data_IF_377222460482
#
_entry.id   IF_377222460482
#
_cell.length_a   1.000
_cell.length_b   1.000
_cell.length_c   1.000
_cell.angle_alpha   90.00
_cell.angle_beta   90.00
_cell.angle_gamma   90.00
#
_symmetry.space_group_name_H-M   'P 1'
#
loop_
_entity.id
_entity.type
_entity.pdbx_description
1 polymer ?
#
# COMPACT_ATOMS: atom_id res chain seq x y z
N UNK A 1 3.63 -39.34 20.51
CA UNK A 1 4.95 -39.32 19.78
C UNK A 1 5.62 -38.05 19.96
N UNK A 2 7.35 -38.29 19.19
CA UNK A 2 8.01 -37.34 19.39
C UNK A 2 8.32 -36.48 18.33
N UNK A 3 7.95 -34.94 18.86
CA UNK A 3 8.72 -33.95 18.00
C UNK A 3 9.69 -33.49 18.01
N UNK A 4 10.50 -33.33 16.62
CA UNK A 4 11.78 -33.43 16.50
C UNK A 4 12.28 -32.19 16.90
N UNK A 5 13.57 -32.25 18.12
CA UNK A 5 14.09 -31.34 18.28
C UNK A 5 14.84 -30.22 17.26
N UNK A 6 14.57 -29.42 17.38
CA UNK A 6 15.37 -28.15 16.44
C UNK A 6 16.37 -27.46 17.16
N UNK A 7 17.80 -28.23 16.64
CA UNK A 7 18.99 -27.36 17.44
C UNK A 7 19.28 -26.47 16.45
N UNK A 8 18.77 -24.83 17.22
CA UNK A 8 19.28 -23.77 16.99
C UNK A 8 20.57 -23.35 17.75
N UNK A 9 21.71 -23.49 16.27
CA UNK A 9 23.04 -23.39 17.02
C UNK A 9 23.55 -21.59 17.47
N UNK A 10 24.08 -22.03 18.64
CA UNK A 10 23.93 -19.85 19.21
C UNK A 10 25.46 -19.77 18.81
N UNK A 11 24.84 -18.66 17.74
CA UNK A 11 26.36 -17.52 18.01
C UNK A 11 26.04 -16.71 18.62
N UNK A 12 27.23 -16.28 19.82
CA UNK A 12 27.13 -15.04 20.27
C UNK A 12 26.37 -13.74 20.37
N UNK A 13 25.54 -13.50 21.05
CA UNK A 13 24.73 -12.69 21.21
C UNK A 13 24.50 -11.65 22.18
N UNK A 14 24.76 -9.91 21.80
CA UNK A 14 25.34 -9.35 22.81
C UNK A 14 24.20 -8.50 24.06
N UNK A 15 24.49 -7.73 24.31
CA UNK A 15 23.53 -7.72 25.70
C UNK A 15 21.63 -7.07 25.55
N UNK A 16 21.30 -6.85 23.82
CA UNK A 16 20.04 -6.77 23.40
C UNK A 16 18.95 -7.96 22.73
N UNK A 17 20.07 -9.33 22.69
CA UNK A 17 19.65 -10.15 22.12
C UNK A 17 18.39 -10.47 22.65
N UNK A 18 17.11 -11.40 21.83
CA UNK A 18 16.15 -12.23 22.14
C UNK A 18 16.25 -13.21 23.66
N UNK A 19 15.40 -13.10 24.47
CA UNK A 19 15.83 -13.80 25.81
C UNK A 19 15.62 -15.27 25.06
N UNK A 20 16.44 -15.93 25.60
CA UNK A 20 16.42 -17.56 25.14
C UNK A 20 15.08 -17.67 25.56
N UNK A 21 14.69 -17.91 27.06
CA UNK A 21 13.37 -18.47 27.66
C UNK A 21 11.93 -18.26 26.62
N UNK A 22 12.02 -16.77 25.99
CA UNK A 22 11.38 -16.35 25.68
C UNK A 22 11.11 -17.10 23.95
N UNK A 23 11.99 -17.09 23.52
CA UNK A 23 12.56 -17.85 22.27
C UNK A 23 12.36 -18.96 22.47
N UNK A 24 12.48 -19.88 23.42
CA UNK A 24 12.13 -21.27 23.70
C UNK A 24 10.11 -21.37 23.68
N UNK A 25 10.05 -19.90 24.63
CA UNK A 25 8.47 -20.65 24.50
C UNK A 25 7.58 -20.31 23.46
N UNK A 26 8.19 -19.46 22.62
CA UNK A 26 7.41 -18.61 21.06
C UNK A 26 7.40 -20.27 20.45
N UNK A 27 9.00 -20.47 20.24
CA UNK A 27 8.96 -22.16 19.58
C UNK A 27 8.38 -23.59 19.94
N UNK A 28 8.06 -23.35 20.89
CA UNK A 28 7.51 -24.76 21.80
C UNK A 28 6.23 -24.57 21.94
N UNK A 29 5.48 -23.65 22.33
CA UNK A 29 4.38 -23.33 22.99
C UNK A 29 3.62 -22.36 21.69
N UNK A 30 4.17 -21.42 21.26
CA UNK A 30 3.08 -20.83 19.97
C UNK A 30 2.21 -19.53 20.82
N UNK A 31 2.82 -19.64 22.41
CA UNK A 31 2.31 -18.24 23.42
C UNK A 31 3.40 -17.44 23.94
N UNK A 32 3.65 -16.20 23.27
CA UNK A 32 5.21 -15.52 23.82
C UNK A 32 4.21 -13.98 23.40
N UNK A 33 3.05 -13.87 24.63
CA UNK A 33 2.13 -12.00 24.63
C UNK A 33 3.69 -11.50 25.49
N UNK A 34 4.25 -10.16 25.06
CA UNK A 34 4.73 -9.62 25.92
C UNK A 34 6.60 -9.81 25.65
N UNK A 35 6.49 -10.58 24.82
CA UNK A 35 7.92 -11.41 24.99
C UNK A 35 9.26 -10.68 24.27
N UNK A 36 10.16 -10.94 25.20
CA UNK A 36 11.42 -9.63 24.21
C UNK A 36 11.99 -10.87 23.79
N UNK A 37 11.69 -10.39 22.05
CA UNK A 37 12.19 -11.28 21.10
C UNK A 37 12.89 -10.19 19.98
N UNK A 38 14.09 -8.68 20.35
CA UNK A 38 14.37 -8.17 19.89
C UNK A 38 15.73 -8.88 18.96
N UNK A 39 15.89 -8.94 17.50
CA UNK A 39 16.63 -9.13 16.83
C UNK A 39 16.92 -10.55 16.89
N UNK A 40 15.69 -11.40 17.32
CA UNK A 40 15.35 -12.75 16.76
C UNK A 40 15.56 -13.33 15.39
N UNK A 41 16.85 -13.77 15.78
CA UNK A 41 16.75 -14.97 14.14
C UNK A 41 15.43 -15.36 14.15
N UNK A 42 14.68 -15.50 13.32
CA UNK A 42 12.87 -16.27 13.04
C UNK A 42 12.89 -16.47 11.86
N UNK A 43 14.35 -16.86 11.07
CA UNK A 43 13.57 -16.91 9.41
C UNK A 43 12.97 -18.20 9.26
N UNK A 44 11.89 -18.46 8.58
CA UNK A 44 11.62 -20.09 8.57
C UNK A 44 10.86 -20.30 9.58
N UNK A 45 10.63 -19.95 10.40
CA UNK A 45 9.79 -20.00 11.64
C UNK A 45 8.51 -20.13 11.51
N UNK A 46 7.69 -21.51 12.01
CA UNK A 46 6.66 -22.00 11.62
C UNK A 46 5.79 -21.94 12.96
N UNK A 47 5.03 -20.16 13.07
CA UNK A 47 4.15 -19.36 13.86
C UNK A 47 3.04 -19.17 13.59
N UNK A 48 2.07 -19.93 12.87
CA UNK A 48 0.89 -20.00 12.41
C UNK A 48 0.16 -19.77 14.05
N UNK A 49 -0.58 -18.87 14.49
CA UNK A 49 -1.79 -19.01 15.35
C UNK A 49 -0.93 -18.46 16.81
N UNK A 50 0.05 -18.44 16.75
CA UNK A 50 1.19 -17.97 17.45
C UNK A 50 0.38 -16.81 18.25
N UNK A 51 0.79 -16.43 19.67
CA UNK A 51 0.07 -15.56 20.49
C UNK A 51 1.47 -14.63 20.70
N UNK A 52 1.60 -13.31 19.87
CA UNK A 52 2.66 -12.49 20.15
C UNK A 52 2.41 -10.54 20.20
N UNK A 53 1.23 -11.02 21.08
CA UNK A 53 0.42 -9.94 21.45
C UNK A 53 1.28 -9.05 22.14
N UNK A 54 2.06 -7.77 21.94
CA UNK A 54 2.71 -6.53 22.70
C UNK A 54 4.35 -7.46 22.96
N UNK A 55 4.43 -8.07 21.86
CA UNK A 55 5.70 -8.71 22.43
C UNK A 55 6.59 -7.73 21.13
N UNK A 56 7.89 -7.58 21.84
CA UNK A 56 8.69 -6.54 21.38
C UNK A 56 9.63 -7.45 20.18
N UNK A 57 9.25 -6.88 18.90
CA UNK A 57 10.67 -7.81 17.72
C UNK A 57 10.91 -6.95 17.28
N UNK A 58 11.40 -5.99 17.84
CA UNK A 58 11.86 -4.76 17.47
C UNK A 58 12.98 -5.31 16.35
N UNK A 59 13.80 -5.28 15.07
CA UNK A 59 15.07 -5.67 14.45
C UNK A 59 14.71 -6.83 14.11
N UNK A 60 13.87 -7.76 14.54
CA UNK A 60 13.81 -9.05 14.49
C UNK A 60 13.51 -9.68 13.13
N UNK A 61 14.73 -10.67 12.47
CA UNK A 61 14.45 -11.42 11.34
C UNK A 61 13.04 -12.52 11.33
N UNK A 62 12.07 -12.30 11.09
CA UNK A 62 11.25 -12.83 10.36
C UNK A 62 10.46 -13.16 8.70
N UNK A 63 12.02 -13.01 8.28
CA UNK A 63 11.88 -13.46 6.72
C UNK A 63 11.39 -14.95 6.62
N UNK A 64 10.45 -14.67 5.50
CA UNK A 64 9.97 -15.96 5.30
C UNK A 64 8.99 -17.34 6.25
N UNK A 65 9.17 -16.55 7.55
CA UNK A 65 8.10 -17.16 8.65
C UNK A 65 7.02 -17.18 8.01
N UNK A 66 5.92 -18.31 8.54
CA UNK A 66 4.77 -18.54 8.61
C UNK A 66 4.04 -17.81 10.20
N UNK A 67 2.86 -16.45 9.87
CA UNK A 67 2.59 -16.20 10.72
C UNK A 67 0.85 -16.15 10.59
N UNK A 68 0.58 -17.07 9.79
CA UNK A 68 -0.67 -17.17 9.27
C UNK A 68 -1.73 -17.07 10.74
N UNK A 69 -2.94 -16.16 10.42
CA UNK A 69 -3.67 -16.21 11.68
C UNK A 69 -2.90 -15.75 13.19
N UNK A 70 -1.65 -15.46 13.02
CA UNK A 70 -1.16 -15.02 14.54
C UNK A 70 -1.51 -13.97 15.21
N UNK A 71 -1.53 -13.75 15.98
CA UNK A 71 -1.89 -12.07 17.48
C UNK A 71 -0.84 -11.47 17.31
N UNK A 72 -0.57 -10.46 16.30
CA UNK A 72 0.44 -9.43 16.95
C UNK A 72 0.23 -7.92 17.18
N UNK A 73 -1.06 -8.37 17.43
CA UNK A 73 -1.71 -6.83 18.14
C UNK A 73 -0.89 -6.25 19.47
N UNK A 74 -0.45 -5.23 19.24
CA UNK A 74 0.13 -3.94 19.72
C UNK A 74 1.78 -4.56 19.95
N UNK A 75 2.17 -5.28 19.13
CA UNK A 75 3.44 -5.45 19.06
C UNK A 75 4.62 -4.68 18.39
N UNK A 76 5.40 -4.54 19.05
CA UNK A 76 6.65 -3.92 18.49
C UNK A 76 7.82 -4.20 17.24
N UNK A 77 7.18 -4.33 15.64
CA UNK A 77 7.64 -4.83 14.52
C UNK A 77 8.63 -3.77 13.99
N UNK A 78 9.39 -2.58 14.79
CA UNK A 78 10.31 -1.39 14.25
C UNK A 78 11.32 -1.75 13.74
N UNK A 79 11.41 -1.59 12.56
CA UNK A 79 12.75 -2.65 12.06
C UNK A 79 12.64 -3.97 11.38
N UNK A 80 11.60 -4.57 12.30
CA UNK A 80 11.82 -6.09 11.80
C UNK A 80 11.81 -6.09 9.67
N UNK A 81 12.42 -7.52 9.91
CA UNK A 81 12.36 -8.06 8.33
C UNK A 81 11.38 -9.03 8.25
N UNK A 82 10.23 -8.88 7.61
CA UNK A 82 9.25 -9.71 7.34
C UNK A 82 9.31 -10.16 5.92
N UNK A 83 10.20 -10.19 4.93
CA UNK A 83 10.68 -10.11 3.63
C UNK A 83 10.04 -12.04 3.38
N UNK A 84 8.79 -11.85 2.22
CA UNK A 84 8.01 -13.30 1.94
C UNK A 84 7.69 -13.69 3.40
N UNK A 85 7.20 -13.32 4.76
CA UNK A 85 6.34 -13.82 5.31
C UNK A 85 5.37 -14.00 4.79
N UNK A 86 4.43 -14.99 5.30
CA UNK A 86 2.89 -15.35 5.44
C UNK A 86 2.28 -14.85 6.66
N UNK A 87 1.88 -13.60 6.99
CA UNK A 87 0.91 -12.96 7.37
C UNK A 87 -0.38 -13.18 6.80
N UNK A 88 -1.25 -14.12 6.23
CA UNK A 88 -2.67 -13.86 6.09
C UNK A 88 -2.95 -14.26 7.14
N UNK A 89 -4.21 -13.66 7.44
CA UNK A 89 -5.08 -13.76 8.43
C UNK A 89 -4.74 -13.09 9.88
N UNK A 90 -3.22 -12.60 9.80
CA UNK A 90 -3.10 -12.19 11.38
C UNK A 90 -3.35 -10.92 11.47
N UNK A 91 -3.73 -10.86 13.24
CA UNK A 91 -4.13 -9.38 13.71
C UNK A 91 -2.88 -8.61 13.77
N UNK A 92 -2.84 -7.41 13.50
CA UNK A 92 -1.61 -6.60 13.68
C UNK A 92 -2.14 -4.85 13.77
N UNK A 93 -3.52 -5.06 14.46
CA UNK A 93 -4.08 -3.75 14.82
C UNK A 93 -3.20 -3.63 16.52
N UNK A 94 -2.59 -2.13 16.26
CA UNK A 94 -1.93 -1.40 17.53
C UNK A 94 -0.42 -1.70 17.07
N UNK A 95 -0.05 -2.27 16.01
CA UNK A 95 1.82 -3.01 15.85
C UNK A 95 2.27 -1.38 15.33
N UNK A 96 3.22 -1.59 15.68
CA UNK A 96 4.38 -0.62 15.19
C UNK A 96 4.60 -1.37 14.39
N UNK A 97 5.02 -0.57 13.06
CA UNK A 97 5.51 -1.28 11.80
C UNK A 97 6.56 -0.61 11.44
N UNK A 98 7.19 0.73 11.39
CA UNK A 98 7.87 1.89 11.91
C UNK A 98 9.12 1.24 11.14
N UNK A 99 9.62 1.14 9.50
CA UNK A 99 10.62 0.86 8.95
C UNK A 99 10.67 -1.13 8.94
N UNK A 100 9.69 -1.55 9.32
CA UNK A 100 9.32 -2.98 8.62
C UNK A 100 9.86 -3.53 7.46
N UNK A 101 10.44 -4.35 6.58
CA UNK A 101 10.41 -4.88 5.69
C UNK A 101 9.55 -6.03 5.30
N UNK A 102 8.36 -5.35 4.89
CA UNK A 102 7.38 -6.03 4.44
C UNK A 102 7.06 -6.94 3.04
N UNK A 103 7.95 -6.52 2.18
CA UNK A 103 8.18 -6.60 0.53
C UNK A 103 8.05 -7.84 0.49
N UNK A 104 7.20 -8.63 -0.55
CA UNK A 104 6.58 -9.83 -0.94
C UNK A 104 6.17 -10.65 0.02
N UNK A 105 5.57 -9.70 1.52
CA UNK A 105 4.85 -10.80 2.16
C UNK A 105 3.40 -11.05 1.70
N UNK A 106 2.65 -11.87 2.24
CA UNK A 106 1.21 -11.82 2.42
C UNK A 106 0.30 -11.39 3.41
N UNK A 107 -0.08 -10.31 2.93
CA UNK A 107 -1.11 -9.94 4.21
C UNK A 107 -2.66 -10.41 3.86
N UNK A 108 -2.99 -11.19 2.89
CA UNK A 108 -4.21 -11.62 2.91
C UNK A 108 -5.13 -11.81 3.62
N UNK A 109 -6.44 -10.86 3.87
CA UNK A 109 -6.82 -10.90 5.08
C UNK A 109 -6.40 -10.23 6.26
N UNK A 110 -5.07 -10.15 6.69
CA UNK A 110 -4.63 -8.98 8.00
C UNK A 110 -5.30 -8.08 8.29
N UNK A 111 -5.43 -8.22 9.46
CA UNK A 111 -6.08 -6.72 10.03
C UNK A 111 -5.06 -6.06 10.38
N UNK A 112 -5.34 -4.61 10.18
CA UNK A 112 -4.51 -3.56 10.04
C UNK A 112 -4.89 -2.68 10.52
N UNK A 113 -4.12 -1.52 11.69
CA UNK A 113 -4.77 -0.28 11.47
C UNK A 113 -4.88 0.73 10.31
N UNK A 114 -5.22 1.85 10.59
CA UNK A 114 -5.15 3.02 9.60
C UNK A 114 -4.05 3.53 9.22
N UNK A 115 -3.70 3.42 8.15
CA UNK A 115 -1.70 3.78 7.82
C UNK A 115 -1.43 3.25 8.25
N UNK A 116 -0.81 1.79 8.93
CA UNK A 116 0.12 1.09 9.18
C UNK A 116 1.17 0.78 8.57
N UNK A 117 1.04 1.01 7.16
CA UNK A 117 1.79 1.06 6.50
C UNK A 117 2.74 2.12 6.27
N UNK A 118 2.70 3.31 6.41
CA UNK A 118 2.87 4.59 6.04
C UNK A 118 4.26 5.07 6.11
N UNK A 119 5.18 4.35 6.84
CA UNK A 119 6.14 4.32 7.21
C UNK A 119 7.49 2.96 7.53
N UNK A 120 6.45 2.40 6.41
CA UNK A 120 7.39 0.32 6.15
C UNK A 120 7.89 0.14 4.41
N UNK A 121 8.31 -0.71 4.41
CA UNK A 121 8.60 -0.64 2.92
C UNK A 121 8.10 -2.14 2.69
N UNK A 122 6.79 -2.16 2.57
CA UNK A 122 5.88 -3.17 1.83
C UNK A 122 5.68 -3.37 0.06
N UNK A 123 6.61 -2.46 -0.60
CA UNK A 123 6.15 -2.77 -1.83
C UNK A 123 6.70 -4.19 -2.88
N UNK A 124 5.44 -4.36 -3.12
CA UNK A 124 5.34 -6.26 -3.90
C UNK A 124 4.50 -7.25 -2.74
N UNK A 125 4.32 -6.61 -1.70
CA UNK A 125 3.63 -7.50 -0.68
C UNK A 125 2.18 -7.50 -1.61
N UNK A 126 1.90 -8.43 -1.26
CA UNK A 126 0.03 -8.83 -1.46
C UNK A 126 -0.89 -8.58 -0.46
N UNK A 127 -2.16 -8.24 -0.79
CA UNK A 127 -3.14 -8.84 0.46
C UNK A 127 -3.75 -6.97 0.76
N UNK A 128 -2.84 -5.89 0.66
CA UNK A 128 -2.63 -5.08 1.46
C UNK A 128 -4.23 -4.66 1.43
N UNK A 129 -4.40 -4.50 2.47
CA UNK A 129 -5.77 -3.85 2.78
C UNK A 129 -6.10 -2.15 2.67
N UNK A 130 -6.66 -1.65 1.70
CA UNK A 130 -6.70 0.15 1.30
C UNK A 130 -6.90 0.74 2.67
N UNK A 131 -7.38 0.36 3.82
CA UNK A 131 -7.07 1.09 4.91
C UNK A 131 -5.83 1.70 5.30
N UNK A 132 -5.12 0.56 5.08
CA UNK A 132 -3.44 0.48 6.33
C UNK A 132 -2.70 1.39 5.11
N UNK A 133 -3.01 1.64 3.24
CA UNK A 133 -2.08 1.88 2.95
C UNK A 133 -2.60 3.67 3.15
N UNK A 134 -1.63 4.56 2.64
CA UNK A 134 -1.43 6.30 2.72
C UNK A 134 -1.96 6.72 1.80
N UNK A 135 -2.27 7.90 1.72
CA UNK A 135 -2.67 8.70 -0.01
C UNK A 135 -2.03 8.59 -1.26
N UNK A 136 -0.42 8.69 -0.53
CA UNK A 136 0.50 8.73 -1.71
C UNK A 136 0.72 7.02 -2.26
N UNK A 137 0.13 6.32 -1.33
CA UNK A 137 0.61 5.20 -1.83
C UNK A 137 -0.70 4.40 -2.75
N UNK A 138 -2.06 4.72 -2.09
CA UNK A 138 -3.39 4.44 -3.21
C UNK A 138 -2.87 4.87 -4.66
N UNK A 139 -3.12 6.51 -4.36
CA UNK A 139 -2.41 7.25 -5.83
C UNK A 139 -1.54 6.87 -6.65
N UNK A 140 -0.05 6.21 -6.64
CA UNK A 140 1.03 5.66 -6.99
C UNK A 140 1.04 4.05 -7.52
N UNK A 141 0.10 3.54 -6.98
CA UNK A 141 -0.33 1.98 -7.15
C UNK A 141 -1.61 1.95 -8.35
N UNK A 142 -2.09 3.14 -8.59
CA UNK A 142 -3.37 3.76 -9.23
C UNK A 142 -2.63 4.15 -10.60
N UNK A 143 -1.47 4.55 -10.29
CA UNK A 143 -0.61 5.41 -11.28
C UNK A 143 -0.26 3.60 -12.17
N UNK A 144 0.78 2.68 -11.34
CA UNK A 144 1.09 1.84 -11.93
C UNK A 144 0.09 0.68 -12.83
N UNK A 145 -0.90 0.80 -11.94
CA UNK A 145 -2.10 -0.21 -12.47
C UNK A 145 -2.19 0.41 -13.85
N UNK A 146 -2.86 1.89 -14.05
CA UNK A 146 -3.35 2.59 -15.66
C UNK A 146 -1.85 2.62 -16.67
N UNK A 147 -0.91 2.30 -15.95
CA UNK A 147 0.14 2.37 -16.88
C UNK A 147 0.54 1.19 -17.61
N UNK A 148 -0.18 -0.28 -16.71
CA UNK A 148 0.48 -1.31 -17.16
C UNK A 148 -1.23 -1.59 -18.12
N UNK A 149 -1.92 -0.68 -18.35
CA UNK A 149 -3.54 -0.88 -18.96
C UNK A 149 -4.45 -1.74 -18.06
N UNK A 150 -4.39 -1.57 -16.60
CA UNK A 150 -5.37 -2.33 -15.49
C UNK A 150 -6.20 -0.92 -15.22
N UNK A 151 -7.27 -0.84 -16.08
CA UNK A 151 -7.88 0.63 -15.51
C UNK A 151 -8.96 0.47 -14.99
N UNK A 152 -9.85 -0.86 -14.69
CA UNK A 152 -10.64 -1.00 -13.33
C UNK A 152 -9.75 -1.07 -12.12
N UNK A 153 -8.64 -1.72 -12.31
CA UNK A 153 -7.99 -1.64 -10.88
C UNK A 153 -7.56 -0.19 -10.24
N UNK A 154 -7.10 0.64 -11.54
CA UNK A 154 -6.51 2.01 -11.14
C UNK A 154 -7.43 2.64 -10.71
N UNK A 155 -9.13 2.42 -11.38
CA UNK A 155 -9.63 3.53 -10.52
C UNK A 155 -10.22 2.84 -9.09
N UNK A 156 -9.90 1.66 -8.66
CA UNK A 156 -10.14 1.34 -7.80
C UNK A 156 -9.58 1.87 -6.42
N UNK A 157 -8.40 2.35 -7.15
CA UNK A 157 -7.14 2.38 -5.93
C UNK A 157 -7.63 4.15 -6.51
N UNK A 158 -7.63 4.90 -7.33
CA UNK A 158 -7.62 6.49 -7.72
C UNK A 158 -9.04 6.66 -6.58
N UNK A 159 -9.88 5.76 -6.70
CA UNK A 159 -11.58 5.83 -5.38
C UNK A 159 -10.83 6.02 -4.09
N UNK A 160 -10.05 4.92 -3.73
CA UNK A 160 -9.87 5.06 -2.49
C UNK A 160 -8.93 5.73 -1.85
N UNK A 161 -7.89 6.25 -2.61
CA UNK A 161 -6.88 7.70 -2.53
C UNK A 161 -8.17 8.72 -2.55
N UNK A 162 -8.55 9.13 -3.01
CA UNK A 162 -9.42 10.25 -3.28
C UNK A 162 -10.14 10.02 -1.62
N UNK A 163 -10.89 8.78 -1.31
CA UNK A 163 -11.51 8.79 0.23
C UNK A 163 -10.63 9.40 0.98
N UNK A 164 -8.99 9.20 0.95
CA UNK A 164 -8.51 9.85 1.96
C UNK A 164 -7.85 11.60 1.72
N UNK A 165 -8.31 12.02 0.64
CA UNK A 165 -8.10 13.49 0.02
C UNK A 165 -9.04 13.55 -0.89
N UNK A 166 -10.11 14.18 -0.46
CA UNK A 166 -10.86 14.10 -1.50
C UNK A 166 -10.62 15.71 -1.98
N UNK A 167 -9.61 16.53 -1.65
CA UNK A 167 -9.38 17.73 -2.34
C UNK A 167 -8.01 17.62 -3.17
N UNK A 168 -7.76 16.36 -3.56
CA UNK A 168 -6.60 16.20 -4.30
C UNK A 168 -6.65 16.11 -5.54
N UNK A 169 -6.77 17.14 -6.29
CA UNK A 169 -7.53 17.54 -7.53
C UNK A 169 -6.52 16.39 -8.73
N UNK A 170 -5.48 16.06 -8.38
CA UNK A 170 -4.64 15.13 -9.39
C UNK A 170 -5.36 13.64 -9.30
N UNK A 171 -6.05 13.01 -8.20
CA UNK A 171 -6.86 11.82 -8.21
C UNK A 171 -7.80 11.92 -9.09
N UNK A 172 -8.36 13.00 -8.60
CA UNK A 172 -9.86 12.90 -9.60
C UNK A 172 -9.79 12.98 -11.17
N UNK A 173 -8.16 13.46 -11.84
CA UNK A 173 -8.17 13.64 -13.15
C UNK A 173 -7.54 12.25 -13.35
N UNK A 174 -6.76 11.35 -12.30
CA UNK A 174 -6.24 10.27 -12.81
C UNK A 174 -7.77 9.26 -12.99
N UNK A 175 -8.44 9.17 -11.74
CA UNK A 175 -9.77 8.42 -12.05
C UNK A 175 -10.55 8.79 -13.22
N UNK A 176 -10.76 9.91 -13.42
CA UNK A 176 -11.82 9.92 -14.67
C UNK A 176 -10.38 9.71 -16.00
N UNK A 177 -9.77 9.83 -16.26
CA UNK A 177 -8.72 8.90 -17.31
C UNK A 177 -9.04 7.45 -16.77
N UNK A 178 -8.74 7.34 -16.10
CA UNK A 178 -8.85 5.05 -15.98
C UNK A 178 -10.49 5.09 -16.58
N UNK A 179 -11.84 5.59 -16.22
CA UNK A 179 -12.93 5.56 -16.06
C UNK A 179 -13.19 5.97 -17.90
N UNK A 180 -12.60 6.77 -18.37
CA UNK A 180 -12.83 7.20 -19.90
C UNK A 180 -11.91 5.85 -20.45
N UNK A 181 -10.77 5.30 -20.04
CA UNK A 181 -10.42 4.26 -21.01
C UNK A 181 -10.98 3.09 -20.88
N UNK A 182 -12.23 3.26 -19.91
CA UNK A 182 -13.27 2.17 -19.93
C UNK A 182 -14.71 2.14 -20.68
N UNK A 183 -14.72 3.58 -21.27
CA UNK A 183 -15.94 3.98 -22.10
C UNK A 183 -17.18 4.31 -20.91
N UNK A 184 -16.40 4.72 -19.43
CA UNK A 184 -17.25 5.47 -18.81
C UNK A 184 -17.28 6.81 -18.80
N UNK A 185 -17.79 7.70 -19.75
CA UNK A 185 -17.39 8.61 -20.40
C UNK A 185 -18.16 9.35 -19.36
N UNK A 186 -19.46 9.60 -19.02
CA UNK A 186 -20.19 10.56 -17.92
C UNK A 186 -19.75 10.40 -16.97
N UNK A 187 -19.07 9.14 -16.07
CA UNK A 187 -18.58 9.54 -15.06
C UNK A 187 -17.10 10.01 -15.18
N UNK A 188 -16.22 9.60 -16.10
CA UNK A 188 -15.27 10.10 -16.51
C UNK A 188 -15.07 12.23 -16.42
N UNK A 189 -16.41 12.63 -17.20
CA UNK A 189 -16.66 13.55 -17.23
C UNK A 189 -17.18 14.44 -15.90
N UNK A 190 -17.49 13.64 -15.13
CA UNK A 190 -17.78 13.85 -13.50
C UNK A 190 -16.57 14.32 -13.01
N UNK A 191 -15.61 13.35 -12.80
CA UNK A 191 -14.11 13.18 -12.12
C UNK A 191 -13.82 14.33 -12.93
N UNK A 192 -13.45 14.46 -13.94
CA UNK A 192 -12.98 15.81 -14.59
C UNK A 192 -13.23 17.26 -14.28
N UNK A 193 -14.50 17.49 -14.28
CA UNK A 193 -15.07 18.91 -13.58
C UNK A 193 -14.88 18.79 -12.24
N UNK A 194 -14.45 17.97 -11.83
CA UNK A 194 -14.02 18.02 -9.75
C UNK A 194 -13.36 18.05 -9.53
N UNK A 195 -11.86 18.00 -10.84
CA UNK A 195 -10.59 17.83 -10.86
C UNK A 195 -10.43 19.53 -10.76
N UNK A 196 -11.05 20.13 -12.01
CA UNK A 196 -11.30 21.54 -12.71
C UNK A 196 -11.44 22.38 -11.53
N UNK A 197 -12.63 21.79 -10.76
CA UNK A 197 -12.97 23.05 -9.84
C UNK A 197 -11.64 22.88 -8.24
N UNK A 198 -11.17 21.94 -7.95
CA UNK A 198 -9.98 21.79 -7.26
C UNK A 198 -8.93 22.48 -7.82
N UNK A 199 -8.45 22.38 -9.19
CA UNK A 199 -7.58 23.20 -9.62
C UNK A 199 -7.54 24.78 -9.84
N UNK A 200 -9.03 25.06 -10.38
CA UNK A 200 -9.20 26.92 -10.07
C UNK A 200 -9.17 27.23 -8.92
N UNK A 201 -9.59 26.59 -7.68
CA UNK A 201 -9.33 26.24 -6.01
C UNK A 201 -7.80 27.47 -5.79
N UNK A 202 -7.11 26.32 -6.23
CA UNK A 202 -5.33 26.09 -6.19
C UNK A 202 -4.99 27.28 -7.09
N UNK A 203 -5.18 28.30 -8.32
CA UNK A 203 -5.43 29.08 -8.72
C UNK A 203 -4.58 28.89 -10.39
N UNK A 204 -5.30 27.61 -10.83
CA UNK A 204 -4.44 26.87 -12.06
C UNK A 204 -5.63 27.11 -13.13
N UNK A 205 -6.30 28.65 -13.31
CA UNK A 205 -7.01 28.38 -13.83
C UNK A 205 -7.01 27.98 -15.48
N UNK A 206 -6.16 28.18 -16.62
CA UNK A 206 -5.89 27.12 -17.57
C UNK A 206 -6.14 25.92 -17.66
N UNK A 207 -5.23 25.00 -16.67
CA UNK A 207 -5.32 23.68 -16.40
C UNK A 207 -7.19 23.39 -16.21
N UNK A 208 -8.15 24.31 -15.15
CA UNK A 208 -9.31 24.11 -14.82
C UNK A 208 -10.09 24.57 -16.32
N UNK A 209 -10.04 25.08 -17.12
CA UNK A 209 -10.64 25.42 -18.03
C UNK A 209 -10.53 24.15 -19.08
N UNK A 210 -9.39 23.66 -19.73
CA UNK A 210 -9.08 22.91 -20.76
C UNK A 210 -9.73 21.25 -20.08
N UNK A 211 -9.69 21.08 -18.84
CA UNK A 211 -10.61 19.88 -17.97
C UNK A 211 -12.12 20.00 -17.96
N UNK A 212 -12.56 21.54 -18.07
CA UNK A 212 -14.00 21.38 -18.51
C UNK A 212 -14.29 21.52 -19.71
N UNK A 213 -13.44 21.90 -20.58
CA UNK A 213 -13.91 21.54 -22.32
C UNK A 213 -13.84 19.90 -22.30
N UNK A 214 -12.40 19.20 -21.73
CA UNK A 214 -12.65 18.03 -21.98
C UNK A 214 -14.15 17.06 -21.24
N UNK A 215 -14.57 17.52 -20.48
CA UNK A 215 -15.63 16.75 -19.83
C UNK A 215 -16.66 17.32 -20.67
N UNK A 216 -16.64 18.46 -21.12
CA UNK A 216 -17.93 18.98 -22.09
C UNK A 216 -18.13 17.71 -23.23
N UNK A 217 -16.72 17.71 -23.89
CA UNK A 217 -16.69 16.94 -25.23
C UNK A 217 -17.69 15.59 -24.85
N UNK A 218 -17.02 14.96 -23.55
CA UNK A 218 -16.84 13.64 -23.07
C UNK A 218 -18.75 13.51 -22.86
N UNK A 219 -19.67 14.50 -22.92
CA UNK A 219 -21.21 14.67 -22.14
C UNK A 219 -21.64 14.20 -23.65
N UNK A 220 -21.30 15.41 -24.97
CA UNK A 220 -21.60 15.70 -26.33
C UNK A 220 -21.94 14.45 -27.15
N UNK A 221 -20.64 13.60 -27.14
CA UNK A 221 -20.28 12.48 -27.59
C UNK A 221 -20.30 10.66 -27.14
N UNK A 222 -20.98 10.52 -26.30
CA UNK A 222 -20.05 9.12 -25.73
C UNK A 222 -20.12 7.84 -26.28
N UNK A 223 -20.68 7.76 -27.21
CA UNK A 223 -21.18 6.42 -28.21
C UNK A 223 -19.49 6.40 -29.48
N UNK A 224 -19.29 7.49 -29.57
CA UNK A 224 -18.27 7.76 -30.68
C UNK A 224 -16.62 6.96 -30.54
N UNK A 225 -16.34 7.14 -29.51
CA UNK A 225 -15.38 6.84 -28.85
C UNK A 225 -14.33 5.45 -28.84
N UNK A 226 -15.24 4.62 -28.98
CA UNK A 226 -14.88 3.39 -29.16
C UNK A 226 -13.76 2.81 -29.86
N UNK A 227 -12.32 2.69 -29.70
CA UNK A 227 -11.15 2.23 -30.28
C UNK A 227 -10.39 3.05 -30.91
N UNK A 228 -9.24 3.66 -29.85
CA UNK A 228 -8.44 4.85 -29.95
C UNK A 228 -8.69 5.93 -29.93
N UNK A 229 -10.34 6.56 -29.37
CA UNK A 229 -10.44 8.00 -29.00
C UNK A 229 -10.35 8.72 -28.40
N UNK A 230 -10.56 7.97 -26.55
CA UNK A 230 -10.06 8.49 -25.47
C UNK A 230 -8.92 8.84 -25.77
N UNK A 231 -8.07 8.55 -26.63
CA UNK A 231 -6.84 9.18 -26.37
C UNK A 231 -6.64 10.23 -27.40
N UNK A 232 -7.12 10.57 -28.78
CA UNK A 232 -7.32 11.22 -29.20
C UNK A 232 -8.16 12.90 -28.63
N UNK A 233 -9.51 12.07 -28.30
CA UNK A 233 -10.10 13.20 -27.43
C UNK A 233 -9.58 14.20 -26.41
N UNK A 234 -8.62 13.83 -25.29
CA UNK A 234 -7.71 14.25 -24.68
C UNK A 234 -6.57 14.56 -24.57
N UNK A 235 -5.78 13.83 -25.83
CA UNK A 235 -4.42 14.46 -26.14
C UNK A 235 -4.40 15.76 -27.31
N UNK A 236 -6.14 16.36 -27.65
CA UNK A 236 -6.17 17.88 -27.62
C UNK A 236 -6.23 18.69 -26.44
N UNK A 237 -4.85 18.21 -25.46
CA UNK A 237 -4.85 19.27 -24.42
C UNK A 237 -4.43 18.62 -23.65
N UNK A 238 -5.63 17.74 -22.76
CA UNK A 238 -5.13 17.17 -21.60
C UNK A 238 -3.79 16.28 -21.58
N UNK A 239 -3.29 15.56 -22.73
CA UNK A 239 -1.73 15.08 -22.79
C UNK A 239 -1.00 15.76 -22.57
N UNK A 240 -1.40 16.54 -22.93
CA UNK A 240 0.06 17.94 -22.52
C UNK A 240 -0.09 17.95 -20.51
N UNK A 241 -0.95 17.89 -20.07
CA UNK A 241 -0.93 18.07 -18.40
C UNK A 241 -0.47 16.63 -18.09
N UNK A 242 -0.76 15.10 -18.78
CA UNK A 242 -0.35 14.37 -18.24
C UNK A 242 1.07 14.11 -18.45
N UNK A 243 1.83 14.20 -19.59
CA UNK A 243 3.03 14.60 -19.85
C UNK A 243 4.08 15.05 -18.97
N UNK A 244 3.46 16.46 -18.68
CA UNK A 244 4.15 17.68 -17.56
C UNK A 244 3.71 17.14 -16.02
N UNK A 245 2.89 16.33 -15.69
CA UNK A 245 2.25 16.08 -14.52
C UNK A 245 3.12 14.81 -13.95
N UNK A 246 3.66 13.79 -15.37
CA UNK A 246 4.52 12.82 -15.17
C UNK A 246 6.00 12.89 -14.55
N UNK A 247 6.56 14.62 -14.90
CA UNK A 247 7.74 14.47 -14.20
C UNK A 247 7.89 15.18 -12.66
N UNK A 248 6.51 15.80 -12.50
CA UNK A 248 6.32 16.19 -11.32
C UNK A 248 5.76 14.59 -10.17
N UNK A 249 5.07 13.66 -10.69
CA UNK A 249 4.92 12.57 -9.79
C UNK A 249 6.09 11.82 -9.64
N UNK A 250 6.98 11.97 -10.70
CA UNK A 250 8.14 11.03 -10.38
C UNK A 250 9.41 11.86 -9.60
N UNK A 251 9.65 13.17 -9.79
CA UNK A 251 10.11 14.39 -8.74
C UNK A 251 9.53 14.30 -7.70
N UNK A 252 8.24 14.60 -6.92
CA UNK A 252 7.97 13.88 -5.98
C UNK A 252 8.21 12.43 -5.58
N UNK A 253 8.86 11.34 -6.11
CA UNK A 253 9.08 9.99 -5.86
C UNK A 253 10.81 10.23 -5.49
N UNK A 254 11.28 10.86 -6.08
CA UNK A 254 13.07 11.04 -5.63
C UNK A 254 12.94 11.64 -4.73
N UNK A 255 12.40 12.88 -4.03
CA UNK A 255 12.70 13.46 -2.49
C UNK A 255 11.53 13.67 -1.31
N UNK A 256 11.77 12.05 -0.97
CA UNK A 256 11.84 12.16 0.18
C UNK A 256 12.03 13.10 1.47
N UNK A 257 10.50 13.94 1.61
CA UNK A 257 11.02 14.99 2.79
C UNK A 257 11.52 14.28 3.93
N UNK A 258 12.97 14.39 4.33
CA UNK A 258 13.43 14.84 5.28
C UNK A 258 12.49 15.06 6.62
#
# INVERSE_FOLDING_TARGET
MLRPLVLALILSAPAGAADLLDLQRLLAQGRCSGCRLQDADLVHAELQQADLRGAHLGGANLSRASLRQADLSGADLRQAVLLGADLSGADLRGANLSGADLRQADLTGARLDREALSSSHWQGARGIPASASSYADLHNRGVDAAIKGKHPEAEQRFSDAIGRRPDAAISWLARGIARGEQGRELQAAADLNQAARLYRQGGEETLADELDAAAQKLREAPKRLKGNGWGSAVLGGAAGVLKQLAPYALKMMGQGLL
#
